data_IF_166327978090
#
_entry.id   IF_166327978090
#
_cell.length_a   1.000
_cell.length_b   1.000
_cell.length_c   1.000
_cell.angle_alpha   90.00
_cell.angle_beta   90.00
_cell.angle_gamma   90.00
#
_symmetry.space_group_name_H-M   'P 1'
#
loop_
_entity.id
_entity.type
_entity.pdbx_description
1 polymer ?
#
# COMPACT_ATOMS: atom_id res chain seq x y z
N UNK A 1 -1.65 15.59 26.29
CA UNK A 1 -2.42 16.28 24.97
C UNK A 1 -3.56 15.23 24.37
N UNK A 2 -4.80 15.51 24.61
CA UNK A 2 -5.93 14.44 24.05
C UNK A 2 -5.59 13.71 22.81
N UNK A 3 -5.11 12.58 22.50
CA UNK A 3 -5.07 11.93 21.19
C UNK A 3 -6.83 12.12 20.83
N UNK A 4 -6.83 12.86 19.91
CA UNK A 4 -8.01 12.81 18.98
C UNK A 4 -7.78 11.50 18.10
N UNK A 5 -9.39 10.66 18.49
CA UNK A 5 -9.40 9.48 17.45
C UNK A 5 -9.54 9.82 16.51
N UNK A 6 -8.63 8.78 15.81
CA UNK A 6 -7.96 9.02 14.58
C UNK A 6 -8.45 8.08 13.79
N UNK A 7 -10.03 8.36 13.27
CA UNK A 7 -10.73 7.06 12.49
C UNK A 7 -10.29 6.71 10.83
N UNK A 8 -10.06 5.44 10.95
CA UNK A 8 -9.56 4.75 9.01
C UNK A 8 -10.63 4.94 8.63
N UNK A 9 -10.78 4.79 7.43
CA UNK A 9 -12.16 5.01 6.50
C UNK A 9 -11.91 3.73 5.78
N UNK A 10 -10.55 3.49 5.23
CA UNK A 10 -10.08 2.36 4.09
C UNK A 10 -9.05 1.88 4.46
N UNK A 11 -9.34 0.51 5.01
CA UNK A 11 -7.67 -0.54 5.04
C UNK A 11 -7.63 -1.08 3.75
N UNK A 12 -6.73 -1.26 3.27
CA UNK A 12 -6.06 -1.78 2.15
C UNK A 12 -5.84 -3.17 1.82
N UNK A 13 -5.54 -4.36 1.03
CA UNK A 13 -5.37 -5.53 1.30
C UNK A 13 -4.08 -5.57 1.76
N UNK A 14 -2.92 -4.80 1.16
CA UNK A 14 -1.46 -5.10 1.62
C UNK A 14 -1.21 -4.77 2.96
N UNK A 15 -1.99 -4.47 4.05
CA UNK A 15 -2.17 -4.17 5.45
C UNK A 15 -2.99 -5.33 5.72
N UNK A 16 -3.40 -5.93 5.27
CA UNK A 16 -4.58 -7.18 5.21
C UNK A 16 -3.76 -8.25 6.94
N UNK A 17 -2.54 -8.12 6.89
CA UNK A 17 -1.87 -8.82 7.93
C UNK A 17 -1.67 -8.47 9.53
N UNK A 18 -1.84 -7.15 9.16
CA UNK A 18 -1.28 -6.19 10.31
C UNK A 18 -2.60 -6.30 11.11
N UNK A 19 -2.55 -6.06 12.64
CA UNK A 19 -3.48 -6.35 13.71
C UNK A 19 -3.70 -4.65 13.60
N UNK A 20 -4.78 -4.27 13.61
CA UNK A 20 -5.58 -2.87 13.97
C UNK A 20 -4.88 -2.32 15.53
N UNK A 21 -4.98 -3.46 16.24
CA UNK A 21 -4.95 -3.07 17.55
C UNK A 21 -3.61 -2.81 18.00
N UNK A 22 -2.28 -3.34 17.18
CA UNK A 22 -1.17 -3.30 17.23
C UNK A 22 -0.67 -1.85 16.99
N UNK A 23 -1.89 -1.09 16.33
CA UNK A 23 -1.69 0.42 16.23
C UNK A 23 -2.24 1.74 17.48
N UNK A 24 -1.09 1.78 18.22
CA UNK A 24 -1.42 3.11 19.03
C UNK A 24 -1.43 4.54 18.35
N UNK A 25 -1.20 4.66 17.91
CA UNK A 25 -0.78 5.84 17.48
C UNK A 25 -0.62 6.38 15.66
N UNK A 26 -0.99 7.72 15.18
CA UNK A 26 -0.38 8.05 13.77
C UNK A 26 0.47 9.32 14.27
N UNK A 27 2.00 9.32 13.79
CA UNK A 27 2.83 9.76 14.57
C UNK A 27 3.59 10.15 13.04
N UNK A 28 4.73 11.71 13.58
CA UNK A 28 5.61 12.21 12.39
C UNK A 28 6.67 10.79 12.77
N UNK A 29 7.25 10.54 11.69
CA UNK A 29 8.95 10.10 11.38
C UNK A 29 9.96 9.75 10.35
N UNK A 30 10.59 9.43 10.19
CA UNK A 30 11.09 8.41 8.69
C UNK A 30 11.05 7.40 8.30
N UNK A 31 9.54 7.16 7.31
CA UNK A 31 8.96 6.48 6.76
C UNK A 31 10.11 5.68 5.72
N UNK A 32 9.85 4.37 5.88
CA UNK A 32 10.77 3.56 4.94
C UNK A 32 9.67 2.40 4.44
N UNK A 33 10.28 1.56 3.19
CA UNK A 33 9.63 0.38 2.75
C UNK A 33 8.95 -0.14 3.75
N UNK A 34 7.42 -0.68 3.57
CA UNK A 34 6.78 -1.45 4.36
C UNK A 34 6.36 -1.01 5.58
N UNK A 35 6.69 0.20 6.07
CA UNK A 35 6.16 0.90 6.75
C UNK A 35 4.70 1.75 6.88
N UNK A 36 3.63 1.10 7.56
CA UNK A 36 2.39 1.16 7.84
C UNK A 36 2.20 2.76 7.51
N UNK A 37 1.16 3.34 7.13
CA UNK A 37 1.08 5.03 6.90
C UNK A 37 -0.31 4.99 6.75
N UNK A 38 -0.96 5.96 7.48
CA UNK A 38 -2.09 6.30 6.96
C UNK A 38 -2.13 7.89 6.26
N UNK A 39 -3.17 8.09 5.57
CA UNK A 39 -3.08 9.12 4.44
C UNK A 39 -4.47 9.46 4.03
N UNK A 40 -4.34 10.68 3.62
CA UNK A 40 -5.49 11.44 3.37
C UNK A 40 -5.97 11.85 1.96
N UNK A 41 -7.04 11.19 1.06
CA UNK A 41 -7.28 11.54 -0.43
C UNK A 41 -7.25 12.73 -0.85
N UNK A 42 -6.47 13.25 -2.08
CA UNK A 42 -6.90 14.88 -2.01
C UNK A 42 -8.00 14.98 -2.56
N UNK A 43 -8.16 14.22 -3.60
CA UNK A 43 -9.31 13.83 -4.69
C UNK A 43 -9.81 12.61 -4.51
N UNK A 44 -10.93 12.71 -5.72
CA UNK A 44 -11.97 11.03 -5.58
C UNK A 44 -11.49 10.87 -7.23
N UNK A 45 -10.43 10.50 -7.85
CA UNK A 45 -10.53 10.73 -9.06
C UNK A 45 -9.09 10.57 -10.02
N UNK A 46 -8.92 9.63 -10.62
CA UNK A 46 -7.23 9.57 -11.12
C UNK A 46 -6.90 8.10 -11.59
N UNK A 47 -5.71 7.77 -11.82
CA UNK A 47 -5.70 6.40 -12.38
C UNK A 47 -5.77 5.12 -11.38
N UNK A 48 -5.86 5.58 -10.31
CA UNK A 48 -6.43 4.56 -9.28
C UNK A 48 -7.27 5.44 -8.32
N UNK A 49 -8.81 4.86 -8.45
CA UNK A 49 -9.79 5.70 -7.75
C UNK A 49 -10.08 4.77 -6.90
N UNK A 50 -9.94 3.64 -6.94
CA UNK A 50 -10.42 2.47 -5.52
C UNK A 50 -8.98 2.38 -4.72
N UNK A 51 -9.78 1.60 -3.73
CA UNK A 51 -8.84 0.66 -2.57
C UNK A 51 -9.41 -0.93 -2.63
N UNK A 52 -8.66 -1.78 -2.68
CA UNK A 52 -8.78 -2.79 -2.41
C UNK A 52 -8.77 -3.49 -1.08
N UNK A 53 -9.81 -3.97 -0.38
CA UNK A 53 -10.10 -3.95 1.51
C UNK A 53 -9.75 -5.68 1.57
N UNK A 54 -9.21 -5.61 2.64
CA UNK A 54 -9.00 -7.22 3.18
C UNK A 54 -9.47 -7.92 2.90
N UNK A 55 -10.87 -7.84 2.51
CA UNK A 55 -11.69 -8.88 1.93
C UNK A 55 -11.92 -9.43 0.51
N UNK A 56 -11.26 -8.57 -0.41
CA UNK A 56 -10.86 -8.24 -1.48
C UNK A 56 -11.54 -7.66 -2.52
N UNK A 57 -12.97 -6.60 -1.66
CA UNK A 57 -13.95 -5.88 -2.16
C UNK A 57 -12.76 -4.65 -2.75
N UNK A 58 -13.54 -4.32 -3.93
CA UNK A 58 -12.93 -3.21 -4.52
C UNK A 58 -13.85 -1.45 -3.77
N UNK A 59 -13.38 -0.93 -2.72
CA UNK A 59 -14.05 0.48 -2.66
C UNK A 59 -13.68 1.82 -2.87
N UNK A 60 -14.88 2.59 -3.46
CA UNK A 60 -14.49 3.56 -4.01
C UNK A 60 -13.42 4.94 -2.93
N UNK A 61 -12.84 5.57 -3.66
CA UNK A 61 -12.08 6.82 -3.16
C UNK A 61 -12.96 8.03 -2.76
N UNK A 62 -12.99 8.37 -1.88
CA UNK A 62 -13.70 10.10 -1.90
C UNK A 62 -12.41 10.79 -1.36
N UNK A 63 -12.69 12.09 -1.97
CA UNK A 63 -11.79 13.16 -1.22
C UNK A 63 -11.96 13.13 0.48
N UNK A 64 -10.86 13.33 0.77
CA UNK A 64 -10.72 13.23 2.38
C UNK A 64 -10.86 11.79 3.07
N UNK A 65 -11.23 10.85 2.24
CA UNK A 65 -10.90 9.69 2.74
C UNK A 65 -9.54 9.25 3.52
N UNK A 66 -9.26 8.63 4.76
CA UNK A 66 -7.62 8.25 5.20
C UNK A 66 -8.47 6.59 4.75
N UNK A 67 -6.66 6.37 4.34
CA UNK A 67 -6.67 5.21 3.79
C UNK A 67 -5.27 4.66 4.85
N UNK A 68 -5.35 2.97 4.81
CA UNK A 68 -4.28 2.46 5.72
C UNK A 68 -3.78 2.26 4.70
N UNK A 69 -2.34 2.55 4.56
CA UNK A 69 -1.64 1.43 3.11
C UNK A 69 -0.41 1.29 4.31
N UNK A 70 0.66 1.07 2.98
CA UNK A 70 2.41 1.06 3.05
C UNK A 70 2.75 1.93 2.07
N UNK A 71 3.87 2.35 2.46
CA UNK A 71 5.17 3.40 2.08
C UNK A 71 5.93 1.73 1.32
N UNK A 72 5.77 1.69 -0.07
CA UNK A 72 6.95 0.85 -1.07
C UNK A 72 6.92 1.64 -2.19
N UNK A 73 7.88 0.57 -2.76
CA UNK A 73 8.06 1.10 -4.38
C UNK A 73 7.18 0.08 -5.15
N UNK A 74 6.77 0.97 -6.08
CA UNK A 74 6.17 -0.16 -7.61
C UNK A 74 6.70 -0.19 -8.64
N UNK A 75 7.31 -0.78 -9.03
CA UNK A 75 7.81 -1.32 -10.48
C UNK A 75 6.46 -2.24 -11.31
N UNK A 76 6.20 -1.42 -12.53
CA UNK A 76 5.26 -1.41 -13.84
C UNK A 76 5.58 -1.10 -14.83
N UNK A 77 5.49 -1.91 -15.82
CA UNK A 77 5.25 -1.65 -17.14
C UNK A 77 4.62 -0.93 -17.93
N UNK A 78 3.49 -0.82 -17.43
CA UNK A 78 1.94 -0.40 -18.12
C UNK A 78 0.75 0.54 -16.64
N UNK A 79 1.89 0.62 -16.01
CA UNK A 79 0.86 1.53 -14.67
C UNK A 79 1.61 2.72 -13.92
N UNK A 80 1.61 2.73 -13.18
CA UNK A 80 2.18 3.97 -11.84
C UNK A 80 3.23 3.08 -12.00
N UNK A 81 4.29 3.72 -11.93
CA UNK A 81 6.08 3.28 -11.24
C UNK A 81 6.31 4.74 -10.47
N UNK A 82 6.12 3.89 -8.50
CA UNK A 82 6.81 4.24 -7.92
C UNK A 82 7.99 3.84 -6.76
N UNK A 83 8.43 4.71 -6.16
CA UNK A 83 9.70 4.67 -5.42
C UNK A 83 9.24 5.51 -3.92
N UNK A 84 10.14 4.77 -2.77
CA UNK A 84 10.38 5.19 -1.56
C UNK A 84 12.09 5.35 -1.54
N UNK A 85 12.65 6.67 -1.55
CA UNK A 85 14.08 6.93 -1.73
C UNK A 85 14.31 6.11 -0.44
N UNK A 86 16.16 5.50 -0.72
CA UNK A 86 16.72 4.86 0.23
C UNK A 86 16.99 5.59 1.72
N UNK A 87 17.16 6.38 1.69
CA UNK A 87 17.19 7.31 3.15
C UNK A 87 15.52 7.08 3.97
N UNK A 88 15.03 6.86 3.12
CA UNK A 88 12.86 7.07 3.74
C UNK A 88 12.51 8.45 3.37
N UNK A 89 11.56 8.49 3.61
CA UNK A 89 10.40 9.97 3.59
C UNK A 89 10.21 10.34 4.87
N UNK A 90 10.79 11.49 5.12
CA UNK A 90 10.06 12.30 6.31
C UNK A 90 8.88 12.79 6.34
N UNK A 91 7.77 11.60 7.13
CA UNK A 91 6.38 11.97 6.90
C UNK A 91 5.87 13.15 7.71
N UNK A 92 5.20 14.09 6.85
CA UNK A 92 5.27 15.39 7.42
C UNK A 92 3.53 15.44 6.34
N UNK A 93 2.38 16.35 6.85
CA UNK A 93 1.21 16.79 6.20
C UNK A 93 1.59 18.00 5.09
N UNK A 94 2.92 17.87 4.48
CA UNK A 94 3.70 19.26 3.71
C UNK A 94 3.77 18.79 2.29
N UNK A 95 4.37 17.08 2.85
CA UNK A 95 4.49 16.46 1.44
C UNK A 95 3.18 15.84 1.07
N UNK A 96 3.33 15.31 -0.56
CA UNK A 96 2.85 14.63 -0.97
C UNK A 96 3.10 13.29 -1.89
N UNK A 97 2.23 12.17 -1.46
CA UNK A 97 2.21 10.75 -1.78
C UNK A 97 1.44 10.34 -3.00
N UNK A 98 1.49 9.51 -3.62
CA UNK A 98 0.83 9.09 -4.69
C UNK A 98 -0.18 7.79 -4.18
N UNK A 99 -1.24 6.93 -4.47
CA UNK A 99 -1.62 5.66 -4.58
C UNK A 99 -0.77 5.03 -5.64
N UNK A 100 -0.38 4.22 -5.31
CA UNK A 100 0.65 3.54 -6.24
C UNK A 100 -0.54 2.66 -7.34
N UNK A 101 -1.12 1.73 -6.54
CA UNK A 101 -2.06 0.75 -6.86
C UNK A 101 -3.45 0.26 -5.73
N UNK A 102 -4.29 -0.38 -6.62
CA UNK A 102 -5.42 -0.08 -5.38
C UNK A 102 -5.43 -1.06 -4.26
N UNK A 103 -4.34 -2.10 -4.09
CA UNK A 103 -3.46 -2.67 -3.35
C UNK A 103 -3.35 -1.85 -1.81
N UNK A 104 -2.99 -0.30 -1.81
CA UNK A 104 -2.95 0.28 -0.90
C UNK A 104 -1.25 0.51 -0.47
N UNK A 105 -0.72 0.29 -1.95
CA UNK A 105 0.98 0.89 -1.91
C UNK A 105 0.91 2.52 -2.25
N UNK A 106 2.14 3.34 -1.40
CA UNK A 106 1.97 4.84 -1.32
C UNK A 106 3.28 4.83 -1.58
N UNK A 107 3.57 5.93 -2.60
CA UNK A 107 5.15 6.25 -2.32
C UNK A 107 5.35 7.75 -3.54
N UNK A 108 6.03 7.80 -4.30
CA UNK A 108 6.29 9.08 -4.96
C UNK A 108 6.45 8.35 -6.27
N UNK A 109 5.11 8.62 -6.96
CA UNK A 109 5.74 8.54 -8.20
C UNK A 109 6.56 8.91 -9.47
N UNK A 110 7.34 8.23 -9.99
CA UNK A 110 8.06 9.03 -11.16
C UNK A 110 7.60 8.53 -12.09
N UNK A 111 6.73 8.12 -12.68
CA UNK A 111 6.29 7.84 -14.14
C UNK A 111 4.73 7.46 -13.93
N UNK A 112 3.83 7.48 -14.95
CA UNK A 112 3.10 7.09 -15.25
C UNK A 112 1.92 7.41 -16.80
N UNK A 113 1.30 6.31 -17.20
CA UNK A 113 0.96 6.05 -18.56
C UNK A 113 -0.48 6.94 -18.22
N UNK A 114 -0.28 8.25 -19.25
CA UNK A 114 -1.20 9.72 -19.17
C UNK A 114 -2.84 9.08 -19.58
N UNK A 115 -3.02 7.86 -20.41
CA UNK A 115 -4.25 7.66 -21.03
C UNK A 115 -5.10 6.78 -20.10
N UNK A 116 -4.05 6.55 -18.55
CA UNK A 116 -5.05 5.77 -17.51
C UNK A 116 -5.57 6.73 -16.25
N UNK A 117 -4.90 8.29 -16.72
CA UNK A 117 -4.92 9.39 -15.89
C UNK A 117 -3.73 9.47 -14.51
N UNK A 118 -4.13 10.54 -14.40
CA UNK A 118 -2.33 11.20 -13.20
C UNK A 118 -2.96 10.17 -11.74
N UNK A 119 -1.41 9.46 -10.99
CA UNK A 119 -2.35 8.81 -9.74
C UNK A 119 -2.55 10.06 -8.13
N UNK A 120 -3.67 9.09 -7.98
CA UNK A 120 -4.22 9.99 -7.27
C UNK A 120 -3.38 10.50 -5.94
N UNK A 121 -3.23 11.78 -5.77
CA UNK A 121 -2.52 12.29 -4.67
C UNK A 121 -3.09 12.22 -3.35
N UNK A 122 -1.79 11.59 -2.67
CA UNK A 122 -2.36 11.64 -1.04
C UNK A 122 -1.67 12.67 -0.30
N UNK A 123 -2.77 12.62 1.07
CA UNK A 123 -1.16 13.25 2.29
C UNK A 123 -1.21 12.91 2.84
N UNK A 124 0.14 12.47 3.62
CA UNK A 124 0.30 11.62 5.21
C UNK A 124 -0.07 12.26 6.32
N UNK A 125 -1.42 11.78 6.79
CA UNK A 125 -1.90 11.98 8.53
C UNK A 125 -0.45 11.53 9.42
N UNK A 126 0.29 10.06 9.23
CA UNK A 126 1.32 9.75 9.79
C UNK A 126 1.48 8.68 9.68
N UNK A 127 2.50 7.99 10.47
CA UNK A 127 3.02 6.58 9.94
C UNK A 127 2.46 6.04 11.51
N UNK A 128 1.79 4.64 11.77
CA UNK A 128 1.30 3.88 12.31
C UNK A 128 2.70 3.48 13.31
N UNK A 129 2.38 3.93 14.45
CA UNK A 129 3.67 3.01 15.65
C UNK A 129 2.84 2.42 16.64
N UNK A 130 3.42 1.62 17.58
CA UNK A 130 3.13 0.53 18.23
C UNK A 130 3.03 1.06 19.61
N UNK A 131 2.61 0.62 21.14
CA UNK A 131 2.26 1.19 21.90
C UNK A 131 3.96 0.95 22.22
N UNK A 132 5.41 0.10 22.00
CA UNK A 132 6.37 0.98 22.40
C UNK A 132 7.18 1.76 21.35
N UNK A 133 5.97 2.61 20.68
CA UNK A 133 6.75 3.86 20.05
C UNK A 133 7.77 3.12 19.06
N UNK A 134 7.41 1.88 18.16
CA UNK A 134 8.30 1.52 17.23
C UNK A 134 7.11 1.68 16.17
N UNK A 135 7.45 1.88 14.85
CA UNK A 135 7.21 2.51 13.65
C UNK A 135 6.50 0.48 13.14
N UNK A 136 5.12 0.56 12.85
CA UNK A 136 4.30 -0.74 12.45
C UNK A 136 4.97 -1.03 11.06
N UNK A 137 5.73 -2.20 10.84
CA UNK A 137 6.11 -2.46 9.63
C UNK A 137 5.37 -3.90 9.22
N UNK A 138 4.82 -4.36 8.06
CA UNK A 138 4.13 -5.07 7.31
C UNK A 138 5.11 -6.38 7.12
N UNK A 139 6.35 -6.30 7.36
CA UNK A 139 7.09 -7.55 7.60
C UNK A 139 7.47 -8.25 8.95
N UNK A 140 6.67 -7.62 9.78
CA UNK A 140 6.66 -8.07 11.68
C UNK A 140 5.39 -9.21 10.96
N UNK A 141 4.28 -9.11 10.76
CA UNK A 141 3.55 -9.90 10.22
C UNK A 141 3.70 -10.41 8.85
N UNK A 142 4.77 -11.32 8.61
CA UNK A 142 5.10 -12.41 7.56
C UNK A 142 4.81 -13.03 8.01
N UNK A 143 4.28 -13.97 6.82
CA UNK A 143 4.67 -15.47 7.51
C UNK A 143 5.64 -16.14 7.53
N UNK A 144 6.53 -16.96 8.45
CA UNK A 144 7.62 -17.57 8.47
C UNK A 144 8.24 -18.22 7.32
N UNK A 145 9.17 -18.17 6.85
CA UNK A 145 9.96 -18.68 5.74
C UNK A 145 10.04 -20.15 6.03
N UNK A 146 9.77 -20.85 4.83
CA UNK A 146 10.09 -22.56 4.77
C UNK A 146 10.89 -22.55 3.75
N UNK A 147 11.90 -23.60 4.31
CA UNK A 147 12.82 -23.97 3.22
C UNK A 147 12.74 -25.38 2.67
N UNK A 148 11.87 -25.69 2.96
CA UNK A 148 11.25 -27.24 2.79
C UNK A 148 9.93 -27.11 2.45
N UNK A 149 9.08 -27.60 1.62
CA UNK A 149 7.69 -28.01 1.24
C UNK A 149 7.30 -29.54 1.73
N UNK A 150 6.48 -29.78 2.42
CA UNK A 150 5.53 -30.58 3.16
C UNK A 150 5.42 -31.32 1.72
N UNK A 151 4.20 -32.69 2.03
CA UNK A 151 3.54 -33.47 1.24
C UNK A 151 2.27 -32.07 0.79
N UNK A 152 2.98 -31.66 -0.60
CA UNK A 152 1.50 -30.62 -1.13
C UNK A 152 0.63 -31.50 -2.48
N UNK A 153 0.37 -30.97 -3.40
CA UNK A 153 -0.39 -31.13 -4.54
C UNK A 153 0.38 -30.64 -5.36
N UNK A 154 0.67 -31.26 -6.70
CA UNK A 154 1.67 -30.55 -7.64
C UNK A 154 1.68 -29.27 -7.99
N UNK A 155 2.43 -28.16 -7.87
CA UNK A 155 2.89 -26.64 -7.78
C UNK A 155 3.01 -26.70 -9.56
N UNK A 156 2.23 -26.17 -10.20
CA UNK A 156 2.26 -25.44 -11.28
C UNK A 156 2.67 -23.92 -11.42
N UNK A 157 3.76 -23.36 -11.74
CA UNK A 157 4.04 -21.83 -12.21
C UNK A 157 3.86 -21.66 -13.26
N UNK A 158 3.04 -20.21 -13.89
CA UNK A 158 3.07 -19.56 -14.92
C UNK A 158 4.07 -18.36 -14.66
N UNK A 159 5.48 -18.48 -15.10
CA UNK A 159 6.20 -17.25 -15.36
C UNK A 159 6.24 -16.67 -17.23
N UNK A 160 6.07 -14.96 -16.73
CA UNK A 160 6.12 -14.76 -18.31
C UNK A 160 7.04 -13.18 -18.01
N UNK A 161 7.38 -12.25 -19.37
CA UNK A 161 8.24 -11.58 -19.13
C UNK A 161 7.95 -10.21 -18.74
N UNK A 162 6.35 -9.90 -19.34
CA UNK A 162 5.68 -8.52 -18.44
C UNK A 162 4.17 -8.63 -18.58
N UNK A 163 3.44 -7.82 -18.07
CA UNK A 163 2.45 -7.36 -17.55
C UNK A 163 1.01 -7.48 -19.02
N UNK A 164 0.45 -8.31 -18.87
CA UNK A 164 -0.43 -8.25 -19.78
C UNK A 164 -0.32 -9.43 -21.08
N UNK A 165 0.95 -10.21 -20.49
CA UNK A 165 1.43 -10.99 -22.03
C UNK A 165 0.85 -12.71 -21.80
N UNK A 166 -0.41 -12.53 -21.47
CA UNK A 166 -1.60 -13.71 -21.56
C UNK A 166 -1.22 -15.41 -19.71
N UNK A 167 -0.37 -14.13 -19.37
CA UNK A 167 -0.23 -15.83 -17.98
C UNK A 167 -1.60 -15.93 -17.28
N UNK A 168 -2.54 -14.64 -17.56
CA UNK A 168 -3.93 -15.28 -16.82
C UNK A 168 -4.80 -16.20 -17.55
N UNK A 169 -4.77 -15.76 -19.19
CA UNK A 169 -5.44 -17.03 -20.34
C UNK A 169 -4.67 -18.01 -20.20
N UNK A 170 -3.44 -18.42 -20.12
CA UNK A 170 -2.94 -19.56 -19.95
C UNK A 170 -2.80 -20.28 -18.77
N UNK A 171 -3.36 -20.11 -17.42
CA UNK A 171 -3.97 -20.24 -16.57
C UNK A 171 -5.22 -20.75 -16.64
N UNK A 172 -6.28 -20.33 -16.88
CA UNK A 172 -7.75 -20.50 -17.22
C UNK A 172 -8.11 -21.37 -18.29
N UNK A 173 -7.36 -21.30 -19.39
CA UNK A 173 -7.60 -22.17 -20.62
C UNK A 173 -6.73 -23.75 -20.34
#
# INVERSE_FOLDING_TARGET
MEGAIIQIDKQSSVTSRVDLEDIAYFGRGIGKEGDVILVEALRSYGAVSYIETPSGRLAKIHMKDKLLGVLGNRDATRAIVGRIPRRGIKVTRNIRLHLLCAGGVIGKAVSFVIRHGSPLPVRPVGLAYNDEGKVVNIKDYGIPWRKHLGRTPPIVMLVSTSMESGKTTAAVE
#
